data_IF_291018793829
#
_entry.id   IF_291018793829
#
_cell.length_a   1.000
_cell.length_b   1.000
_cell.length_c   1.000
_cell.angle_alpha   90.00
_cell.angle_beta   90.00
_cell.angle_gamma   90.00
#
_symmetry.space_group_name_H-M   'P 1'
#
loop_
_entity.id
_entity.type
_entity.pdbx_description
1 polymer ?
#
# COMPACT_ATOMS: atom_id res chain seq x y z
N UNK A 1 51.43 -27.88 7.62
CA UNK A 1 50.49 -27.44 8.51
C UNK A 1 50.34 -25.96 8.16
N UNK A 2 50.76 -25.13 7.59
CA UNK A 2 50.71 -23.55 7.41
C UNK A 2 49.66 -23.59 6.52
N UNK A 3 49.08 -24.33 5.21
CA UNK A 3 48.28 -23.90 4.36
C UNK A 3 46.71 -24.49 5.04
N UNK A 4 46.43 -25.39 5.85
CA UNK A 4 45.40 -25.16 6.41
C UNK A 4 44.95 -24.47 6.89
N UNK A 5 45.54 -23.72 7.82
CA UNK A 5 45.14 -22.49 9.04
C UNK A 5 44.72 -21.15 8.15
N UNK A 6 45.45 -20.78 6.66
CA UNK A 6 45.17 -20.11 6.12
C UNK A 6 43.38 -20.36 5.11
N UNK A 7 43.62 -21.01 5.53
CA UNK A 7 41.92 -21.77 4.58
C UNK A 7 40.98 -21.45 5.30
N UNK A 8 41.22 -22.05 7.09
CA UNK A 8 40.28 -21.62 8.02
C UNK A 8 39.94 -20.30 8.23
N UNK A 9 40.47 -19.43 8.14
CA UNK A 9 40.87 -18.40 8.62
C UNK A 9 40.06 -17.67 7.67
N UNK A 10 40.07 -17.55 6.21
CA UNK A 10 39.25 -17.36 4.91
C UNK A 10 37.62 -17.85 5.33
N UNK A 11 37.69 -18.95 5.56
CA UNK A 11 36.04 -19.05 5.62
C UNK A 11 35.71 -18.75 7.23
N UNK A 12 36.29 -18.78 8.44
CA UNK A 12 35.65 -17.78 9.22
C UNK A 12 35.40 -16.78 8.59
N UNK A 13 36.24 -15.96 7.77
CA UNK A 13 35.86 -14.29 7.29
C UNK A 13 34.82 -14.15 6.78
N UNK A 14 34.50 -15.12 6.13
CA UNK A 14 33.37 -15.21 4.87
C UNK A 14 32.25 -15.72 5.70
N UNK A 15 32.08 -16.28 6.89
CA UNK A 15 30.81 -16.59 8.14
C UNK A 15 30.60 -14.88 8.93
N UNK A 16 31.31 -14.30 9.26
CA UNK A 16 31.80 -13.20 9.52
C UNK A 16 30.51 -12.14 8.91
N UNK A 17 30.99 -12.09 7.02
CA UNK A 17 29.88 -11.25 6.64
C UNK A 17 28.88 -11.21 6.45
N UNK A 18 27.96 -12.60 6.85
CA UNK A 18 27.21 -12.73 6.19
C UNK A 18 25.78 -12.24 7.33
N UNK A 19 26.22 -11.29 8.76
CA UNK A 19 25.37 -11.28 9.69
C UNK A 19 25.09 -9.90 9.91
N UNK A 20 25.42 -9.19 8.91
CA UNK A 20 25.23 -7.88 8.57
C UNK A 20 23.79 -7.64 7.59
N UNK A 21 23.17 -8.78 7.20
CA UNK A 21 21.42 -8.07 6.78
C UNK A 21 20.11 -8.32 7.49
N UNK A 22 20.57 -7.75 8.18
CA UNK A 22 19.18 -7.50 9.76
C UNK A 22 19.01 -6.41 9.10
N UNK A 23 17.42 -6.03 8.12
CA UNK A 23 16.69 -5.24 7.71
C UNK A 23 16.43 -4.49 9.08
N UNK A 24 16.54 -3.44 9.45
CA UNK A 24 16.46 -2.61 10.69
C UNK A 24 14.77 -2.51 10.42
N UNK A 25 13.71 -2.72 10.88
CA UNK A 25 12.39 -2.34 10.57
C UNK A 25 12.21 -1.04 11.11
N UNK A 26 11.69 -0.24 10.37
CA UNK A 26 11.91 1.31 10.08
C UNK A 26 10.76 1.49 11.08
N UNK A 27 10.79 2.00 12.14
CA UNK A 27 9.39 2.33 13.47
C UNK A 27 9.14 3.66 12.55
N UNK A 28 7.25 2.98 12.33
CA UNK A 28 6.95 4.61 11.93
C UNK A 28 5.57 5.15 12.99
N UNK A 29 5.68 4.40 14.01
CA UNK A 29 4.67 4.57 14.64
C UNK A 29 4.46 6.07 15.45
N UNK A 30 5.47 7.05 15.24
CA UNK A 30 5.08 8.39 15.73
C UNK A 30 5.00 9.10 14.32
N UNK A 31 5.21 8.85 13.45
CA UNK A 31 4.65 9.13 12.38
C UNK A 31 3.10 9.26 12.12
N UNK A 32 2.84 7.72 12.64
CA UNK A 32 1.25 7.71 12.46
C UNK A 32 0.43 8.55 13.52
N UNK A 33 1.13 8.47 14.59
CA UNK A 33 0.39 8.96 15.49
C UNK A 33 0.19 10.50 15.23
N UNK A 34 1.17 10.95 14.44
CA UNK A 34 1.23 12.63 14.22
C UNK A 34 0.24 13.24 13.41
N UNK A 35 0.06 11.95 12.38
CA UNK A 35 -0.95 12.43 11.45
C UNK A 35 -2.33 11.56 11.85
N UNK A 36 -2.62 10.81 13.03
CA UNK A 36 -3.76 10.59 13.64
C UNK A 36 -4.70 11.81 14.33
N UNK A 37 -3.12 12.52 15.15
CA UNK A 37 -3.79 13.29 15.66
C UNK A 37 -4.22 14.65 14.88
N UNK A 38 -4.01 14.80 14.02
CA UNK A 38 -4.40 16.12 13.09
C UNK A 38 -5.69 15.26 12.12
N UNK A 39 -6.00 14.03 12.34
CA UNK A 39 -7.68 13.79 11.49
C UNK A 39 -8.86 14.04 12.24
N UNK A 40 -9.66 14.20 11.71
CA UNK A 40 -11.27 14.85 12.36
C UNK A 40 -11.90 13.01 12.56
N UNK A 41 -12.67 12.90 13.35
CA UNK A 41 -13.23 11.29 13.15
C UNK A 41 -13.86 11.08 11.78
N UNK A 42 -14.41 11.44 11.00
CA UNK A 42 -14.84 11.52 9.80
C UNK A 42 -13.89 10.43 9.33
N UNK A 43 -12.94 11.59 8.77
CA UNK A 43 -11.05 11.04 8.46
C UNK A 43 -10.76 9.66 8.92
N UNK A 44 -10.66 9.46 9.86
CA UNK A 44 -10.63 8.32 10.81
C UNK A 44 -11.46 7.45 10.43
N UNK A 45 -12.89 7.63 10.22
CA UNK A 45 -13.54 6.30 9.60
C UNK A 45 -13.46 6.42 8.01
N UNK A 46 -12.94 7.19 7.49
CA UNK A 46 -12.44 7.14 6.05
C UNK A 46 -11.68 6.52 6.18
N UNK A 47 -10.34 6.00 6.72
CA UNK A 47 -9.66 5.44 6.47
C UNK A 47 -9.50 4.15 6.17
N UNK A 48 -10.83 3.69 7.16
CA UNK A 48 -11.41 2.32 7.04
C UNK A 48 -12.21 2.06 5.99
N UNK A 49 -12.61 2.95 5.43
CA UNK A 49 -13.84 2.68 4.23
C UNK A 49 -12.87 2.33 2.89
N UNK A 50 -12.94 1.05 2.58
CA UNK A 50 -13.10 0.67 1.21
C UNK A 50 -14.46 0.82 -0.05
N UNK A 51 -13.85 1.54 -1.23
CA UNK A 51 -15.03 1.35 -2.24
C UNK A 51 -14.77 0.76 -3.36
N UNK A 52 -15.67 -0.30 -4.07
CA UNK A 52 -14.97 -1.22 -5.22
C UNK A 52 -15.42 -0.37 -6.22
N UNK A 53 -14.37 -0.28 -7.55
CA UNK A 53 -14.91 0.00 -9.19
C UNK A 53 -15.89 -0.87 -9.84
N UNK A 54 -16.95 -1.40 -9.48
CA UNK A 54 -17.92 -1.94 -10.12
C UNK A 54 -17.84 -2.10 -11.57
N UNK A 55 -17.52 -1.17 -12.12
CA UNK A 55 -17.67 -1.21 -13.64
C UNK A 55 -17.69 -2.17 -14.81
N UNK A 56 -16.67 -3.41 -14.01
CA UNK A 56 -16.22 -4.37 -14.57
C UNK A 56 -17.16 -5.64 -14.26
N UNK A 57 -17.85 -5.71 -13.27
CA UNK A 57 -18.69 -6.67 -12.56
C UNK A 57 -19.90 -6.98 -13.11
N UNK A 58 -19.93 -8.28 -13.94
CA UNK A 58 -21.23 -8.91 -14.33
C UNK A 58 -22.50 -9.34 -14.04
N UNK A 59 -22.56 -8.38 -12.89
CA UNK A 59 -23.77 -8.49 -11.99
C UNK A 59 -24.41 -7.07 -11.28
N UNK A 60 -25.76 -7.44 -10.37
CA UNK A 60 -26.18 -5.97 -9.94
C UNK A 60 -24.84 -5.24 -9.10
N UNK A 61 -25.10 -4.11 -9.60
CA UNK A 61 -23.72 -3.42 -8.47
C UNK A 61 -25.09 -2.89 -7.39
N UNK A 62 -24.65 -2.90 -6.63
CA UNK A 62 -25.55 -2.04 -5.39
C UNK A 62 -24.83 -0.94 -4.89
N UNK A 63 -23.75 -0.43 -5.78
CA UNK A 63 -23.20 1.54 -5.88
C UNK A 63 -22.71 1.65 -6.84
N UNK A 64 -23.76 2.24 -7.56
CA UNK A 64 -23.38 3.06 -8.57
C UNK A 64 -22.41 4.69 -8.62
N UNK A 65 -22.53 4.96 -7.29
CA UNK A 65 -22.58 5.98 -6.76
C UNK A 65 -21.17 6.61 -7.31
N UNK A 66 -20.76 7.88 -7.78
CA UNK A 66 -19.44 8.64 -7.86
C UNK A 66 -18.90 8.95 -6.36
N UNK A 67 -17.82 8.47 -6.12
CA UNK A 67 -17.59 8.84 -4.76
C UNK A 67 -16.49 9.95 -4.79
N UNK A 68 -16.48 11.00 -5.81
CA UNK A 68 -15.95 11.52 -5.76
C UNK A 68 -15.42 12.98 -5.14
N UNK A 69 -16.66 13.08 -4.22
CA UNK A 69 -16.47 13.93 -3.23
C UNK A 69 -16.40 13.69 -1.89
N UNK A 70 -16.44 12.22 -1.57
CA UNK A 70 -15.99 11.62 -0.54
C UNK A 70 -14.27 11.56 -0.11
N UNK A 71 -13.98 10.96 -1.52
CA UNK A 71 -12.49 11.03 -1.60
C UNK A 71 -11.73 12.84 -1.26
N UNK A 72 -12.40 13.50 -1.88
CA UNK A 72 -11.68 14.71 -2.08
C UNK A 72 -12.19 15.50 -0.41
N UNK A 73 -12.58 14.90 0.35
CA UNK A 73 -13.43 15.35 1.86
C UNK A 73 -12.32 14.10 2.84
N UNK A 74 -11.44 13.25 2.23
CA UNK A 74 -10.86 12.81 2.94
C UNK A 74 -11.30 11.29 3.45
N UNK A 75 -12.88 10.84 3.48
CA UNK A 75 -13.71 10.07 4.08
C UNK A 75 -13.33 8.84 2.96
N UNK A 76 -12.28 7.95 2.41
CA UNK A 76 -12.14 6.98 1.88
C UNK A 76 -10.65 6.55 1.93
N UNK A 77 -9.77 5.59 2.33
CA UNK A 77 -8.78 5.19 2.25
C UNK A 77 -8.37 4.04 1.45
N UNK A 78 -9.20 3.41 0.84
CA UNK A 78 -8.93 2.49 -0.35
C UNK A 78 -9.90 2.62 -1.21
N UNK A 79 -9.71 2.30 -2.76
CA UNK A 79 -10.43 1.44 -3.92
C UNK A 79 -9.65 0.77 -4.49
N UNK A 80 -10.95 -0.31 -4.72
CA UNK A 80 -10.54 -1.25 -5.18
C UNK A 80 -10.86 -1.70 -6.43
N UNK A 81 -10.54 -2.84 -7.56
CA UNK A 81 -10.76 -3.18 -8.53
C UNK A 81 -10.38 -1.59 -9.46
N UNK A 82 -9.46 -1.41 -9.58
CA UNK A 82 -8.72 -0.56 -10.28
C UNK A 82 -7.78 -0.92 -11.72
N UNK A 83 -7.99 -1.10 -12.68
CA UNK A 83 -7.61 -1.67 -13.88
C UNK A 83 -6.49 -0.88 -14.42
N UNK A 84 -6.77 0.21 -14.39
CA UNK A 84 -5.82 1.14 -15.59
C UNK A 84 -5.08 2.60 -14.57
N UNK A 85 -3.98 2.61 -15.03
CA UNK A 85 -3.23 3.57 -14.73
C UNK A 85 -3.73 4.93 -14.29
N UNK A 86 -4.18 5.05 -15.65
CA UNK A 86 -5.06 6.30 -15.70
C UNK A 86 -6.32 6.72 -14.66
N UNK A 87 -6.76 5.65 -14.65
CA UNK A 87 -7.78 6.04 -13.18
C UNK A 87 -7.46 5.86 -11.83
N UNK A 88 -6.73 4.81 -11.27
CA UNK A 88 -5.92 5.53 -10.14
C UNK A 88 -5.08 6.36 -10.53
N UNK A 89 -4.65 6.90 -10.97
CA UNK A 89 -3.86 8.62 -11.15
C UNK A 89 -5.26 9.47 -10.94
N UNK A 90 -6.31 9.71 -11.75
CA UNK A 90 -7.43 10.26 -11.58
C UNK A 90 -7.87 10.40 -10.26
N UNK A 91 -8.16 8.67 -9.48
CA UNK A 91 -8.62 8.77 -8.36
C UNK A 91 -7.60 9.57 -7.07
N UNK A 92 -6.41 9.18 -7.49
CA UNK A 92 -5.09 9.75 -6.49
C UNK A 92 -5.20 11.59 -6.38
N UNK A 93 -5.33 11.45 -7.78
CA UNK A 93 -5.76 13.56 -7.38
C UNK A 93 -6.56 13.54 -7.03
N UNK A 94 -7.80 13.28 -7.00
CA UNK A 94 -8.69 13.62 -5.95
C UNK A 94 -8.55 13.57 -5.05
N UNK A 95 -7.88 12.41 -4.09
CA UNK A 95 -7.65 11.92 -2.60
C UNK A 95 -6.15 13.24 -2.41
N UNK A 96 -5.56 13.83 -3.16
CA UNK A 96 -4.24 14.75 -3.14
C UNK A 96 -5.34 15.78 -2.81
N UNK A 97 -6.30 16.15 -3.29
CA UNK A 97 -7.09 17.90 -2.87
C UNK A 97 -7.27 17.43 -1.53
N UNK A 98 -7.75 16.83 -0.89
CA UNK A 98 -8.19 16.19 0.67
C UNK A 98 -7.15 17.35 1.37
N UNK A 99 -8.08 17.35 2.73
CA UNK A 99 -7.03 18.79 3.86
C UNK A 99 -5.63 18.34 4.30
N UNK A 100 -5.68 16.39 4.35
CA UNK A 100 -4.61 15.65 4.68
C UNK A 100 -3.76 15.49 3.52
N UNK A 101 -4.25 15.26 2.16
CA UNK A 101 -3.48 14.93 1.63
C UNK A 101 -3.10 13.28 1.63
N UNK A 102 -3.94 12.31 2.16
CA UNK A 102 -3.44 11.08 2.42
C UNK A 102 -3.91 10.35 1.01
N UNK A 103 -2.78 9.63 0.35
CA UNK A 103 -3.05 9.01 -0.69
C UNK A 103 -4.01 7.70 -0.43
N UNK A 104 -4.84 7.49 -1.78
CA UNK A 104 -5.53 5.94 -1.49
C UNK A 104 -4.55 4.87 -1.90
N UNK A 105 -5.12 3.85 -0.96
CA UNK A 105 -4.47 2.41 -1.45
C UNK A 105 -5.47 1.59 -2.31
N UNK A 106 -5.02 1.10 -3.74
CA UNK A 106 -5.35 0.36 -4.45
C UNK A 106 -5.58 -1.21 -4.15
N UNK A 107 -6.49 -2.00 -4.61
CA UNK A 107 -6.11 -3.29 -4.10
C UNK A 107 -6.94 -4.06 -5.27
N UNK A 108 -6.80 -5.13 -6.07
CA UNK A 108 -7.05 -5.82 -6.89
C UNK A 108 -7.67 -7.10 -6.00
N UNK A 109 -9.19 -7.27 -6.42
CA UNK A 109 -9.50 -9.13 -6.18
C UNK A 109 -9.35 -10.46 -7.39
N UNK A 110 -8.30 -10.83 -7.07
CA UNK A 110 -7.65 -11.41 -8.32
C UNK A 110 -8.29 -13.72 -7.60
N UNK A 111 -9.51 -13.47 -7.28
CA UNK A 111 -10.16 -14.53 -6.51
C UNK A 111 -9.93 -15.99 -7.64
N UNK A 112 -9.94 -15.54 -9.05
CA UNK A 112 -9.77 -16.81 -10.16
C UNK A 112 -9.06 -16.81 -10.81
N UNK A 113 -7.75 -16.10 -10.57
CA UNK A 113 -6.12 -15.78 -10.87
C UNK A 113 -6.21 -14.48 -11.95
N UNK A 114 -4.98 -13.72 -11.81
CA UNK A 114 -5.42 -12.50 -12.66
C UNK A 114 -5.14 -12.69 -14.39
N UNK A 115 -6.19 -12.35 -14.87
CA UNK A 115 -6.47 -12.46 -16.35
C UNK A 115 -4.90 -12.19 -17.30
N UNK A 116 -4.01 -13.29 -17.51
CA UNK A 116 -2.73 -12.61 -18.23
C UNK A 116 -2.97 -12.81 -19.37
N UNK A 117 -2.82 -11.93 -20.20
CA UNK A 117 -2.57 -12.00 -21.80
C UNK A 117 -1.16 -12.71 -22.29
N UNK A 118 -0.74 -13.50 -22.37
CA UNK A 118 0.06 -13.85 -23.23
C UNK A 118 0.00 -13.73 -24.82
#
# INVERSE_FOLDING_TARGET
MKKNSLLCAIILGIMATSLSAQTRKKDYTHQVDSVLNLMTLEEKVGQMIQYSNNKLLTGPSLDSRNHTEEIKRGEVGSIFNILTVERARQYQDLAMQSRLRIPLIFGLDVVHGMRTIF
#
